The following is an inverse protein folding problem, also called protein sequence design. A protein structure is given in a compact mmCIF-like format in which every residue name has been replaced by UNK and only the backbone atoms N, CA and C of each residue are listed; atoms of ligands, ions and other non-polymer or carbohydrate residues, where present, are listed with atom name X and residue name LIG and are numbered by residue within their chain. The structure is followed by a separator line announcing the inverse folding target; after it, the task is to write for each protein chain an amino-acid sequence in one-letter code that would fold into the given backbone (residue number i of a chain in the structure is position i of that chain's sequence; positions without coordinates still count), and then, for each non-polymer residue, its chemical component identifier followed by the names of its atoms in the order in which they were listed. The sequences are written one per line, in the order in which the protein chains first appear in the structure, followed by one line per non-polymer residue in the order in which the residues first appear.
data_IF_992642934411
#
_entry.id   IF_992642934411
#
_cell.length_a   1.000
_cell.length_b   1.000
_cell.length_c   1.000
_cell.angle_alpha   90.00
_cell.angle_beta   90.00
_cell.angle_gamma   90.00
#
_symmetry.space_group_name_H-M   'P 1'
#
loop_
_entity.id
_entity.type
_entity.pdbx_description
1 polymer ?
#
# COMPACT_ATOMS: atom_id res chain seq x y z
N UNK A 1 -5.65 -20.33 17.17
CA UNK A 1 -5.24 -18.64 17.20
C UNK A 1 -5.93 -18.23 15.43
N UNK A 2 -6.41 -16.92 15.75
CA UNK A 2 -6.96 -15.95 14.60
C UNK A 2 -5.51 -16.13 13.41
N UNK A 3 -5.89 -15.39 12.31
CA UNK A 3 -4.92 -14.95 11.36
C UNK A 3 -4.17 -13.41 12.10
N UNK A 4 -5.03 -12.75 12.38
CA UNK A 4 -4.29 -11.76 13.30
C UNK A 4 -3.16 -11.97 14.50
N UNK A 5 -3.87 -12.91 15.20
CA UNK A 5 -2.26 -12.96 15.67
C UNK A 5 -1.23 -13.71 15.31
N UNK A 6 -1.54 -14.80 14.38
CA UNK A 6 -0.27 -15.50 13.77
C UNK A 6 0.71 -14.42 13.09
N UNK A 7 0.25 -13.15 12.84
CA UNK A 7 0.47 -12.03 12.13
C UNK A 7 1.29 -11.46 12.94
N UNK A 8 0.67 -11.11 14.14
CA UNK A 8 1.13 -10.50 15.13
C UNK A 8 2.97 -11.12 15.94
N UNK A 9 2.70 -12.29 15.76
CA UNK A 9 3.59 -13.25 16.53
C UNK A 9 4.70 -13.52 15.67
N UNK A 10 4.74 -13.61 14.25
CA UNK A 10 5.46 -13.13 13.18
C UNK A 10 6.36 -11.84 13.15
N UNK A 11 5.52 -11.05 12.86
CA UNK A 11 6.31 -9.41 13.01
C UNK A 11 6.87 -9.27 14.84
N UNK A 12 6.60 -9.92 15.58
CA UNK A 12 7.53 -9.85 16.95
C UNK A 12 8.57 -10.57 16.34
N UNK A 13 8.09 -11.76 16.33
CA UNK A 13 10.07 -13.06 15.41
C UNK A 13 10.78 -12.11 14.63
N UNK A 14 10.41 -11.09 13.69
CA UNK A 14 11.00 -10.31 12.80
C UNK A 14 11.70 -9.28 13.58
N UNK A 15 11.25 -8.36 14.46
CA UNK A 15 11.98 -7.45 15.05
C UNK A 15 13.05 -8.07 16.08
N UNK A 16 12.67 -9.07 16.98
CA UNK A 16 13.36 -9.68 17.73
C UNK A 16 15.03 -10.61 17.08
N UNK A 17 14.69 -10.84 15.59
CA UNK A 17 15.72 -11.81 15.02
C UNK A 17 16.36 -10.09 14.31
N UNK A 18 18.21 -10.17 14.98
CA UNK A 18 18.99 -9.43 14.30
C UNK A 18 19.32 -9.71 13.05
N UNK A 19 19.30 -8.91 11.55
CA UNK A 19 19.30 -8.75 10.29
C UNK A 19 20.75 -9.07 9.87
N UNK A 20 21.34 -10.26 9.58
CA UNK A 20 22.73 -10.85 9.28
C UNK A 20 22.35 -11.67 8.34
N UNK A 21 23.91 -12.31 7.47
CA UNK A 21 23.89 -12.76 6.30
C UNK A 21 23.80 -14.27 6.70
N UNK A 22 23.21 -14.66 8.16
CA UNK A 22 22.69 -15.86 8.52
C UNK A 22 21.32 -16.07 8.42
N UNK A 23 20.94 -14.96 8.69
CA UNK A 23 19.18 -14.93 9.19
C UNK A 23 18.68 -14.47 8.04
N UNK A 24 19.08 -13.43 7.37
CA UNK A 24 18.20 -12.97 6.18
C UNK A 24 17.52 -14.01 5.30
N UNK A 25 18.19 -15.22 5.12
CA UNK A 25 16.85 -16.44 4.55
C UNK A 25 15.56 -16.64 5.53
N UNK A 26 15.63 -16.84 7.07
CA UNK A 26 14.70 -16.76 7.93
C UNK A 26 13.97 -15.83 7.64
N UNK A 27 14.63 -14.84 7.76
CA UNK A 27 13.91 -13.20 7.92
C UNK A 27 12.81 -13.04 6.92
N UNK A 28 13.96 -13.41 5.55
CA UNK A 28 13.02 -13.17 4.41
C UNK A 28 11.49 -14.26 4.14
N UNK A 29 11.78 -15.37 4.56
CA UNK A 29 10.61 -16.22 4.55
C UNK A 29 9.53 -15.46 5.64
N UNK A 30 9.65 -15.16 6.77
CA UNK A 30 8.82 -14.61 7.72
C UNK A 30 8.40 -13.30 7.00
N UNK A 31 8.64 -12.80 6.11
CA UNK A 31 8.25 -11.27 5.37
C UNK A 31 6.95 -12.33 4.45
N UNK A 32 7.25 -13.44 3.76
CA UNK A 32 6.51 -13.66 2.93
C UNK A 32 4.98 -14.74 3.43
N UNK A 33 5.57 -15.31 4.72
CA UNK A 33 4.68 -15.66 5.34
C UNK A 33 3.59 -14.92 5.89
N UNK A 34 4.14 -13.59 6.55
CA UNK A 34 3.49 -11.67 6.95
C UNK A 34 2.60 -11.73 6.16
N UNK A 35 3.17 -11.42 4.64
CA UNK A 35 2.71 -10.49 3.17
C UNK A 35 1.53 -11.72 2.94
N UNK A 36 1.67 -12.76 2.44
CA UNK A 36 0.40 -14.13 2.23
C UNK A 36 -0.38 -13.73 3.28
N UNK A 37 -0.15 -14.13 4.54
CA UNK A 37 -1.13 -13.90 5.67
C UNK A 37 -2.25 -12.76 5.84
N UNK A 38 -1.35 -11.03 5.22
CA UNK A 38 -2.62 -10.04 5.19
C UNK A 38 -3.06 -10.33 3.46
N UNK A 39 -3.00 -10.78 2.81
CA UNK A 39 -3.70 -11.57 1.79
C UNK A 39 -4.63 -12.58 1.84
N UNK A 40 -4.22 -13.15 2.69
CA UNK A 40 -5.73 -14.28 2.65
C UNK A 40 -6.77 -13.48 3.76
N UNK A 41 -6.32 -12.80 4.67
CA UNK A 41 -7.20 -11.85 5.41
C UNK A 41 -8.25 -11.46 4.73
N UNK A 42 -7.62 -10.72 3.59
CA UNK A 42 -8.10 -9.35 2.53
C UNK A 42 -9.22 -10.21 1.60
N UNK A 43 -8.30 -11.24 1.15
CA UNK A 43 -9.41 -12.47 0.66
C UNK A 43 -10.90 -12.99 1.24
N UNK A 44 -10.79 -13.39 2.21
CA UNK A 44 -11.38 -14.13 3.07
C UNK A 44 -12.45 -12.59 3.62
N UNK A 45 -12.54 -11.51 3.18
CA UNK A 45 -13.18 -10.79 4.06
C UNK A 45 -14.19 -10.35 2.26
N UNK A 46 -13.82 -10.65 1.09
CA UNK A 46 -14.24 -10.40 0.35
C UNK A 46 -15.52 -12.01 -0.43
N UNK A 47 -14.89 -13.09 0.32
CA UNK A 47 -15.52 -14.10 0.01
C UNK A 47 -16.83 -14.14 0.62
N UNK A 48 -16.81 -13.48 1.81
CA UNK A 48 -18.32 -13.70 2.64
C UNK A 48 -19.41 -12.76 2.28
N UNK A 49 -18.81 -11.72 1.35
CA UNK A 49 -19.79 -10.71 0.48
C UNK A 49 -19.97 -11.71 -0.62
N UNK A 50 -19.55 -12.62 -1.12
CA UNK A 50 -20.53 -13.09 -2.75
C UNK A 50 -21.26 -13.54 -2.62
N UNK A 51 -21.41 -14.71 -1.32
CA UNK A 51 -23.02 -15.18 -1.19
C UNK A 51 -24.39 -14.87 -0.68
N UNK A 52 -24.10 -13.62 -0.46
CA UNK A 52 -25.16 -12.72 -0.21
C UNK A 52 -25.45 -11.98 -1.46
N UNK A 53 -26.40 -12.02 -2.57
CA UNK A 53 -26.44 -10.98 -3.49
C UNK A 53 -26.51 -9.83 -3.44
N UNK A 54 -25.75 -8.89 -2.60
CA UNK A 54 -25.30 -7.41 -2.25
C UNK A 54 -24.44 -7.21 -2.78
N UNK A 55 -24.63 -6.07 -3.90
CA UNK A 55 -23.54 -5.20 -4.33
C UNK A 55 -21.82 -4.78 -3.85
N UNK A 56 -20.88 -5.15 -5.09
CA UNK A 56 -19.85 -4.45 -4.32
C UNK A 56 -19.85 -3.93 -3.37
N UNK A 57 -19.63 -3.73 -2.36
CA UNK A 57 -19.43 -2.91 -1.43
C UNK A 57 -18.04 -2.08 -1.87
N UNK A 58 -16.98 -2.40 -3.01
CA UNK A 58 -16.09 -1.74 -3.44
C UNK A 58 -16.31 -0.22 -2.52
N UNK A 59 -14.99 0.29 -1.99
CA UNK A 59 -14.74 1.34 -1.61
C UNK A 59 -14.40 2.41 -2.14
N UNK A 60 -14.83 2.80 -3.96
CA UNK A 60 -14.47 2.71 -4.97
C UNK A 60 -15.20 3.97 -5.23
N UNK A 61 -13.65 5.21 -4.93
CA UNK A 61 -14.18 6.59 -5.31
C UNK A 61 -14.10 6.30 -6.41
N UNK A 62 -15.51 7.32 -6.99
CA UNK A 62 -15.49 7.66 -8.37
C UNK A 62 -14.39 8.89 -8.76
N UNK A 63 -13.96 8.10 -9.79
CA UNK A 63 -12.71 9.32 -10.19
C UNK A 63 -13.80 10.57 -10.74
N UNK A 64 -13.56 11.55 -10.65
CA UNK A 64 -14.16 12.61 -11.16
C UNK A 64 -13.22 14.14 -11.69
N UNK A 65 -13.12 14.36 -12.88
CA UNK A 65 -11.98 15.23 -13.79
C UNK A 65 -10.94 14.35 -14.11
N UNK A 66 -9.63 14.88 -14.59
CA UNK A 66 -8.66 14.79 -15.47
C UNK A 66 -7.56 13.80 -14.07
N UNK A 67 -7.79 14.00 -13.19
CA UNK A 67 -6.68 13.51 -12.25
C UNK A 67 -7.11 13.14 -11.02
N UNK A 68 -7.09 12.50 -9.93
CA UNK A 68 -7.13 12.72 -8.57
C UNK A 68 -5.91 12.65 -7.66
N UNK A 69 -6.11 13.69 -6.35
CA UNK A 69 -5.10 13.32 -5.31
C UNK A 69 -5.65 13.03 -4.31
N UNK A 70 -5.16 12.13 -3.06
CA UNK A 70 -5.01 11.89 -2.18
C UNK A 70 -4.42 12.63 -1.09
N UNK A 71 -4.94 13.47 0.09
CA UNK A 71 -4.20 14.22 1.00
C UNK A 71 -4.27 13.43 1.95
N UNK A 72 -3.27 13.06 2.50
CA UNK A 72 -2.60 12.00 4.02
C UNK A 72 -1.99 13.19 4.80
N UNK A 73 -1.98 12.55 5.95
CA UNK A 73 -1.44 13.23 7.00
C UNK A 73 -2.01 13.29 7.97
N UNK A 74 -1.29 13.70 9.52
CA UNK A 74 -2.29 13.66 10.64
C UNK A 74 -2.97 14.14 11.13
N UNK A 75 -3.91 14.27 11.74
CA UNK A 75 -5.05 15.33 12.27
C UNK A 75 -4.13 16.30 12.33
N UNK A 76 -5.17 17.66 12.68
CA UNK A 76 -5.06 19.12 12.84
C UNK A 76 -3.48 19.77 12.03
N UNK A 77 -3.19 18.65 11.15
CA UNK A 77 -2.14 19.12 10.07
C UNK A 77 -2.54 20.57 9.08
N UNK A 78 -3.95 20.32 9.19
CA UNK A 78 -4.15 21.63 8.06
C UNK A 78 -5.10 20.78 7.06
N UNK A 79 -4.78 19.75 6.52
CA UNK A 79 -5.36 18.91 5.11
C UNK A 79 -6.56 19.73 4.92
N UNK A 80 -7.67 19.77 5.79
CA UNK A 80 -9.73 20.38 4.98
C UNK A 80 -8.85 22.03 5.25
N UNK A 81 -8.46 22.72 5.94
CA UNK A 81 -7.94 23.73 5.48
C UNK A 81 -7.45 24.52 4.18
N UNK A 82 -5.98 23.32 3.80
CA UNK A 82 -5.15 23.29 2.33
C UNK A 82 -6.69 22.95 1.33
N UNK A 83 -7.34 21.73 1.29
CA UNK A 83 -8.48 22.09 0.57
C UNK A 83 -9.72 22.66 0.11
N UNK A 84 -9.70 23.66 1.21
CA UNK A 84 -11.00 24.65 1.08
C UNK A 84 -10.06 25.69 0.65
N UNK A 85 -8.87 26.04 0.52
CA UNK A 85 -7.87 27.08 0.09
C UNK A 85 -7.68 26.93 -1.55
N UNK A 86 -7.49 25.28 -1.74
CA UNK A 86 -6.75 25.18 -3.06
C UNK A 86 -8.57 24.89 -4.01
N UNK A 87 -9.83 24.56 -3.41
CA UNK A 87 -10.68 24.25 -3.97
C UNK A 87 -11.55 25.36 -3.62
N UNK A 88 -12.86 25.89 -4.58
CA UNK A 88 -13.54 26.62 -4.01
C UNK A 88 -15.04 25.69 -3.75
N UNK A 89 -14.55 24.53 -2.63
CA UNK A 89 -15.62 24.20 -2.29
C UNK A 89 -15.86 24.93 -0.76
N UNK A 90 -16.86 25.69 -0.75
CA UNK A 90 -17.62 26.03 0.61
C UNK A 90 -17.84 23.98 0.76
N UNK A 91 -17.17 23.44 1.97
CA UNK A 91 -17.34 22.33 2.24
C UNK A 91 -18.75 21.84 1.98
N UNK A 92 -19.47 21.44 0.95
CA UNK A 92 -20.39 19.87 1.34
C UNK A 92 -19.71 18.89 1.11
N UNK A 93 -20.15 18.55 2.39
CA UNK A 93 -19.80 17.08 2.56
C UNK A 93 -20.68 16.15 1.88
N UNK A 94 -20.07 15.73 0.70
CA UNK A 94 -21.14 14.83 -0.12
C UNK A 94 -20.72 13.57 0.95
N UNK A 95 -21.68 13.27 1.33
CA UNK A 95 -22.23 11.92 1.62
C UNK A 95 -22.19 11.27 0.65
N UNK A 96 -21.25 10.17 0.24
CA UNK A 96 -20.96 9.50 -1.30
C UNK A 96 -22.02 8.16 -0.32
N UNK A 97 -23.33 8.59 -0.68
CA UNK A 97 -24.28 7.05 -0.32
C UNK A 97 -23.73 5.54 -0.48
N UNK A 98 -22.96 5.17 -0.70
CA UNK A 98 -22.43 3.91 -0.53
C UNK A 98 -21.15 3.74 0.00
N UNK A 99 -20.16 4.76 0.90
CA UNK A 99 -18.82 4.58 1.64
C UNK A 99 -19.10 5.01 3.02
N UNK A 100 -18.58 3.88 4.20
CA UNK A 100 -18.30 4.10 5.11
C UNK A 100 -17.06 5.00 5.35
N UNK A 101 -16.81 5.32 4.70
CA UNK A 101 -15.69 6.54 4.16
C UNK A 101 -16.59 8.11 3.80
N UNK A 102 -16.37 8.85 4.89
CA UNK A 102 -16.34 10.39 5.08
C UNK A 102 -14.95 11.04 4.02
N UNK A 103 -14.95 10.68 3.13
CA UNK A 103 -13.73 11.72 2.08
C UNK A 103 -14.58 13.00 1.60
N UNK A 104 -14.04 14.04 2.43
CA UNK A 104 -14.49 15.20 1.60
C UNK A 104 -13.67 15.81 0.21
N UNK A 105 -14.62 15.49 -1.08
CA UNK A 105 -13.82 15.66 -1.94
C UNK A 105 -13.64 17.47 -2.44
N UNK A 106 -12.64 18.01 -3.17
CA UNK A 106 -12.62 19.36 -3.39
C UNK A 106 -12.75 19.21 -5.10
N UNK A 107 -12.68 20.11 -5.87
CA UNK A 107 -12.33 20.41 -7.20
C UNK A 107 -11.29 21.48 -7.77
N UNK A 108 -9.97 21.27 -8.02
CA UNK A 108 -8.98 22.00 -8.39
C UNK A 108 -8.88 22.26 -9.63
N UNK A 109 -9.66 23.35 -9.68
CA UNK A 109 -9.43 23.98 -11.41
C UNK A 109 -8.06 24.38 -11.78
N UNK A 110 -6.94 24.29 -13.06
CA UNK A 110 -5.88 24.55 -13.31
C UNK A 110 -5.52 24.44 -14.12
N UNK A 111 -5.46 25.81 -15.40
CA UNK A 111 -4.96 25.79 -16.91
C UNK A 111 -5.70 24.94 -17.23
N UNK A 112 -7.29 24.83 -17.07
CA UNK A 112 -8.58 23.94 -17.68
C UNK A 112 -8.29 22.47 -17.63
N UNK A 113 -7.07 22.34 -16.71
CA UNK A 113 -7.49 20.20 -15.90
C UNK A 113 -8.31 20.68 -15.05
N UNK A 114 -8.97 19.25 -14.35
CA UNK A 114 -10.05 19.47 -13.16
C UNK A 114 -9.33 18.53 -12.09
N UNK A 115 -8.67 18.77 -10.94
CA UNK A 115 -8.08 17.73 -10.31
C UNK A 115 -8.83 17.79 -9.24
N UNK A 116 -9.38 16.36 -8.81
CA UNK A 116 -9.92 15.93 -7.34
C UNK A 116 -8.96 15.85 -6.64
N UNK A 117 -9.01 16.65 -5.13
CA UNK A 117 -8.90 16.29 -4.65
C UNK A 117 -9.63 15.71 -3.14
N UNK A 118 -9.13 15.20 -2.80
CA UNK A 118 -9.82 13.67 -1.59
C UNK A 118 -9.16 13.72 -0.30
N UNK A 119 -9.99 14.57 0.74
CA UNK A 119 -9.09 14.40 1.87
C UNK A 119 -9.87 13.17 2.68
N UNK A 120 -9.20 12.49 3.42
CA UNK A 120 -9.26 11.15 4.36
C UNK A 120 -9.35 11.48 5.29
N UNK A 121 -10.06 12.14 6.28
CA UNK A 121 -10.06 12.24 7.61
C UNK A 121 -9.86 10.69 8.30
N UNK A 122 -9.30 10.91 9.74
CA UNK A 122 -9.37 9.73 10.23
C UNK A 122 -8.50 8.38 9.91
N UNK A 123 -7.74 8.76 8.98
CA UNK A 123 -7.00 7.29 7.82
C UNK A 123 -5.97 7.46 9.10
N UNK A 124 -5.48 7.64 9.57
CA UNK A 124 -3.93 7.57 10.63
C UNK A 124 -4.20 7.41 12.07
N UNK A 125 -5.58 7.81 12.28
CA UNK A 125 -6.38 7.77 13.73
C UNK A 125 -6.31 6.05 14.70
N UNK A 126 -6.28 4.92 13.24
CA UNK A 126 -5.76 3.57 13.80
C UNK A 126 -4.45 2.81 13.67
N UNK A 127 -3.51 3.53 12.57
CA UNK A 127 -2.68 3.31 12.88
C UNK A 127 -1.79 2.09 13.77
N UNK A 128 -1.52 2.95 15.39
CA UNK A 128 -1.73 2.12 15.99
C UNK A 128 -1.95 1.00 16.64
N UNK A 129 -3.36 0.47 16.08
CA UNK A 129 -4.00 -0.89 16.42
C UNK A 129 -4.24 -1.80 15.21
N UNK A 130 -3.30 -1.76 13.80
CA UNK A 130 -3.21 -2.31 13.28
C UNK A 130 -4.64 -3.01 12.16
N UNK A 131 -5.76 -2.55 12.76
CA UNK A 131 -7.43 -2.98 12.77
C UNK A 131 -7.86 -2.25 11.70
N UNK A 132 -7.44 -1.67 10.14
CA UNK A 132 -8.41 -1.27 9.17
C UNK A 132 -7.82 -0.03 8.27
N UNK A 133 -6.25 0.30 8.60
CA UNK A 133 -6.00 1.31 8.16
C UNK A 133 -5.73 1.16 6.46
N UNK A 134 -5.34 -0.14 6.28
CA UNK A 134 -4.40 -0.27 5.10
C UNK A 134 -5.86 -0.69 3.97
N UNK A 135 -6.81 -1.36 3.88
CA UNK A 135 -7.66 -1.34 3.16
C UNK A 135 -8.55 -0.26 2.66
N UNK A 136 -8.62 0.33 3.49
CA UNK A 136 -9.66 1.58 3.13
C UNK A 136 -8.43 2.78 2.25
N UNK A 137 -7.40 2.85 2.55
CA UNK A 137 -6.30 3.39 2.04
C UNK A 137 -6.24 2.78 0.53
N UNK A 138 -5.35 1.82 0.44
CA UNK A 138 -5.08 1.08 -0.52
C UNK A 138 -6.66 0.70 -1.22
N UNK A 139 -8.13 1.04 -0.81
CA UNK A 139 -9.10 1.01 -1.68
C UNK A 139 -9.03 2.65 -2.33
N UNK A 140 -8.90 3.75 -1.56
CA UNK A 140 -9.00 5.17 -2.14
C UNK A 140 -8.00 5.23 -3.33
N UNK A 141 -6.32 4.95 -2.48
CA UNK A 141 -5.11 5.00 -3.18
C UNK A 141 -5.56 4.37 -4.92
N UNK A 142 -6.00 3.38 -4.66
CA UNK A 142 -6.77 3.01 -6.21
C UNK A 142 -6.63 3.71 -7.36
N UNK A 143 -7.90 4.56 -6.71
CA UNK A 143 -8.37 5.69 -7.75
C UNK A 143 -7.36 6.67 -7.71
N UNK A 144 -6.25 7.04 -6.90
CA UNK A 144 -5.32 8.20 -6.86
C UNK A 144 -4.42 8.10 -8.15
N UNK A 145 -4.10 9.10 -8.39
CA UNK A 145 -3.12 9.37 -9.13
C UNK A 145 -1.70 10.32 -8.81
N UNK A 146 -1.59 10.85 -7.52
CA UNK A 146 -0.62 11.27 -6.63
C UNK A 146 -1.48 11.13 -5.20
N UNK A 147 -0.06 11.05 -4.60
CA UNK A 147 -0.67 11.18 -3.17
C UNK A 147 0.23 12.53 -2.26
N UNK A 148 -0.40 13.22 -1.68
CA UNK A 148 -0.47 14.68 -1.18
C UNK A 148 0.29 14.23 0.16
N UNK A 149 1.03 14.42 0.78
CA UNK A 149 1.66 14.12 2.59
C UNK A 149 1.57 15.73 2.96
N UNK A 150 0.65 16.00 3.69
CA UNK A 150 0.33 17.20 4.42
C UNK A 150 1.67 17.13 6.11
N UNK A 151 2.48 17.58 6.30
CA UNK A 151 2.95 17.54 7.65
C UNK A 151 2.62 19.10 8.32
N UNK A 152 3.03 18.94 9.25
CA UNK A 152 3.24 20.25 10.05
C UNK A 152 4.43 20.35 10.38
N UNK A 153 4.91 21.95 10.14
CA UNK A 153 6.63 22.09 9.89
C UNK A 153 6.87 21.69 11.09
N UNK A 154 6.28 22.08 12.33
CA UNK A 154 7.36 21.35 14.14
C UNK A 154 7.04 20.22 14.00
N UNK A 155 6.62 19.03 13.50
CA UNK A 155 6.95 17.73 13.75
C UNK A 155 7.34 17.17 12.30
N UNK A 156 8.10 17.08 11.64
CA UNK A 156 8.59 16.72 10.51
C UNK A 156 9.08 15.18 10.56
N UNK A 157 9.31 14.93 11.41
CA UNK A 157 9.23 13.28 12.12
C UNK A 157 8.15 12.23 11.48
N UNK A 158 7.18 12.81 11.53
CA UNK A 158 5.47 12.11 11.55
C UNK A 158 5.93 11.71 9.60
N UNK A 159 6.53 12.23 8.76
CA UNK A 159 7.02 11.45 7.85
C UNK A 159 7.31 10.55 7.50
N UNK A 160 8.15 9.79 8.29
CA UNK A 160 8.85 8.34 8.35
C UNK A 160 7.84 7.73 8.70
N UNK A 161 6.72 7.62 9.55
CA UNK A 161 5.85 7.05 10.05
C UNK A 161 5.16 6.99 9.39
N UNK A 162 3.81 8.02 8.33
CA UNK A 162 3.58 7.54 7.30
C UNK A 162 4.01 7.11 6.21
N UNK A 163 5.04 7.28 6.16
CA UNK A 163 5.72 6.07 4.62
C UNK A 163 5.66 4.71 5.10
N UNK A 164 6.12 4.16 6.25
CA UNK A 164 5.98 3.17 7.03
C UNK A 164 4.46 2.70 6.81
N UNK A 165 3.74 3.60 7.46
CA UNK A 165 2.59 2.96 7.50
C UNK A 165 1.70 2.82 5.94
N UNK A 166 2.08 3.16 5.50
CA UNK A 166 1.62 3.38 3.88
C UNK A 166 2.35 2.31 2.96
N UNK A 167 3.20 1.88 3.07
CA UNK A 167 4.42 0.82 2.92
C UNK A 167 3.89 -0.47 3.42
N UNK A 168 3.36 -0.64 4.66
CA UNK A 168 2.71 -1.88 5.31
C UNK A 168 0.97 -1.87 4.88
N UNK A 169 0.75 -1.12 4.24
CA UNK A 169 -0.76 -0.86 3.63
C UNK A 169 -1.15 -1.39 2.22
N UNK A 170 0.79 -1.38 1.64
CA UNK A 170 1.12 -1.77 0.35
C UNK A 170 0.87 -0.81 -0.76
N UNK A 171 0.99 0.55 -0.31
CA UNK A 171 1.39 1.78 -1.11
C UNK A 171 2.84 1.75 -1.05
N UNK A 172 3.21 1.89 -2.49
CA UNK A 172 4.51 2.19 -2.42
C UNK A 172 5.11 3.85 -3.27
N UNK A 173 5.20 4.67 -2.15
CA UNK A 173 5.56 6.10 -2.81
C UNK A 173 6.86 5.98 -3.32
N UNK A 174 6.84 6.70 -4.46
CA UNK A 174 8.41 7.33 -5.38
C UNK A 174 8.51 6.06 -5.84
N UNK A 175 8.24 4.86 -6.01
CA UNK A 175 8.95 3.94 -6.79
C UNK A 175 8.33 2.98 -7.85
N UNK A 176 8.94 2.76 -8.50
CA UNK A 176 8.75 2.27 -9.92
C UNK A 176 8.04 0.75 -10.06
N UNK A 177 7.17 0.03 -10.38
CA UNK A 177 7.04 -1.51 -10.23
C UNK A 177 7.87 -1.81 -11.07
N UNK A 178 8.54 -3.54 -9.49
CA UNK A 178 10.19 -3.82 -10.02
C UNK A 178 9.74 -4.92 -11.20
N UNK A 179 10.59 -4.56 -12.29
CA UNK A 179 11.35 -5.23 -13.69
C UNK A 179 11.50 -6.95 -13.09
N UNK A 180 10.07 -7.57 -13.03
CA UNK A 180 10.45 -9.30 -12.60
C UNK A 180 8.97 -9.74 -13.34
N UNK A 181 9.17 -10.87 -14.23
CA UNK A 181 8.06 -11.52 -14.91
C UNK A 181 8.23 -12.75 -14.52
N UNK A 182 7.19 -13.19 -13.99
CA UNK A 182 6.84 -14.79 -13.67
C UNK A 182 5.90 -15.25 -14.83
N UNK A 183 6.70 -16.43 -15.05
CA UNK A 183 5.78 -17.22 -16.40
C UNK A 183 5.70 -18.57 -14.97
N UNK A 184 4.79 -18.96 -15.32
CA UNK A 184 3.71 -20.46 -14.74
C UNK A 184 4.06 -21.29 -15.68
N UNK A 185 4.88 -22.54 -15.32
CA UNK A 185 4.46 -24.00 -16.10
C UNK A 185 3.92 -24.75 -15.65
N UNK A 186 3.70 -25.72 -16.82
CA UNK A 186 3.16 -26.76 -15.72
C UNK A 186 3.92 -28.29 -15.13
N UNK A 187 5.20 -28.07 -15.76
CA UNK A 187 6.11 -28.59 -15.17
C UNK A 187 8.11 -27.94 -15.13
N UNK A 188 8.87 -29.23 -14.85
CA UNK A 188 10.14 -28.70 -14.88
C UNK A 188 10.87 -28.03 -13.25
N UNK A 189 9.73 -27.46 -12.74
CA UNK A 189 9.99 -27.24 -11.30
C UNK A 189 10.08 -25.70 -11.42
N UNK A 190 10.99 -24.51 -10.50
CA UNK A 190 10.92 -23.47 -10.71
C UNK A 190 12.53 -22.95 -10.91
N UNK A 191 12.91 -22.16 -12.28
CA UNK A 191 13.79 -21.98 -12.86
C UNK A 191 13.87 -20.19 -12.53
N UNK A 192 15.38 -19.61 -12.14
CA UNK A 192 15.56 -18.28 -12.04
C UNK A 192 16.53 -17.68 -13.09
N UNK A 193 16.05 -16.79 -13.66
CA UNK A 193 17.00 -15.89 -14.81
C UNK A 193 17.14 -14.39 -14.27
N UNK A 194 18.23 -14.24 -13.32
CA UNK A 194 19.05 -13.10 -13.56
C UNK A 194 19.66 -12.67 -14.36
N UNK A 195 19.08 -11.57 -15.10
CA UNK A 195 19.56 -10.75 -16.27
C UNK A 195 20.81 -9.69 -15.66
N UNK A 196 20.85 -9.41 -14.37
CA UNK A 196 21.85 -8.90 -13.33
C UNK A 196 22.25 -9.16 -12.00
N UNK A 197 23.58 -9.14 -11.67
CA UNK A 197 23.76 -9.20 -10.61
C UNK A 197 22.43 -9.36 -9.65
N UNK A 198 22.47 -10.24 -8.58
CA UNK A 198 21.18 -10.41 -7.81
C UNK A 198 21.99 -10.52 -6.26
N UNK A 199 21.57 -9.71 -5.15
CA UNK A 199 22.02 -10.61 -3.66
C UNK A 199 21.54 -11.70 -3.11
N UNK A 200 19.98 -11.61 -3.29
CA UNK A 200 18.90 -12.62 -2.10
C UNK A 200 19.23 -13.84 -3.47
N UNK A 201 19.78 -15.01 -2.22
CA UNK A 201 19.66 -16.30 -2.99
C UNK A 201 18.69 -16.65 -3.69
N UNK A 202 18.86 -17.70 -4.53
CA UNK A 202 18.45 -18.47 -5.73
C UNK A 202 17.31 -19.65 -4.18
N UNK A 203 17.84 -19.81 -3.41
CA UNK A 203 17.18 -20.92 -2.41
C UNK A 203 15.77 -19.84 -2.26
N UNK A 204 16.52 -18.89 -1.58
CA UNK A 204 15.13 -18.16 -1.10
C UNK A 204 14.07 -17.77 -1.92
N UNK A 205 14.33 -17.05 -3.01
CA UNK A 205 13.42 -17.23 -4.30
C UNK A 205 12.55 -18.14 -4.30
N UNK A 206 13.06 -19.39 -4.82
CA UNK A 206 12.69 -20.71 -4.55
C UNK A 206 11.66 -20.95 -3.80
N UNK A 207 11.97 -20.56 -2.58
CA UNK A 207 10.78 -21.46 -0.69
C UNK A 207 9.74 -19.52 -1.02
N UNK A 208 9.99 -18.59 -1.78
CA UNK A 208 9.15 -17.83 -1.06
C UNK A 208 7.83 -18.57 -2.12
N UNK A 209 8.56 -18.67 -3.94
CA UNK A 209 7.77 -18.63 -4.82
C UNK A 209 7.01 -20.03 -3.97
N UNK A 210 7.06 -20.95 -3.69
CA UNK A 210 6.93 -22.33 -3.38
C UNK A 210 5.73 -21.96 -2.42
N UNK A 211 6.03 -20.58 -1.29
CA UNK A 211 4.97 -20.48 -0.56
C UNK A 211 3.54 -19.78 -0.96
N UNK A 212 3.67 -19.08 -1.85
CA UNK A 212 3.13 -18.53 -3.03
C UNK A 212 2.00 -19.61 -3.77
N UNK A 213 2.25 -20.61 -3.59
CA UNK A 213 1.94 -22.11 -4.35
C UNK A 213 2.30 -22.38 -6.06
N UNK A 214 3.69 -21.46 -6.06
CA UNK A 214 4.27 -21.56 -7.15
C UNK A 214 5.14 -22.76 -7.30
N UNK A 215 4.82 -24.10 -7.65
CA UNK A 215 5.98 -25.11 -7.70
C UNK A 215 6.35 -25.23 -8.60
N UNK A 216 6.10 -24.61 -10.22
CA UNK A 216 6.63 -25.05 -11.45
C UNK A 216 6.49 -23.37 -12.49
N UNK A 217 7.88 -23.21 -12.82
CA UNK A 217 7.53 -21.94 -12.93
C UNK A 217 9.19 -20.98 -13.31
N UNK A 218 8.96 -19.83 -14.47
CA UNK A 218 10.24 -19.37 -14.95
C UNK A 218 9.99 -18.01 -14.16
N UNK A 219 11.37 -17.32 -13.64
CA UNK A 219 11.42 -16.21 -12.43
C UNK A 219 12.33 -15.65 -13.78
N UNK A 220 12.11 -14.50 -13.94
CA UNK A 220 12.95 -13.20 -15.08
C UNK A 220 12.90 -12.44 -14.60
N UNK A 221 14.37 -11.74 -13.49
CA UNK A 221 15.07 -10.79 -13.00
C UNK A 221 15.74 -9.95 -13.67
N UNK A 222 15.17 -8.62 -13.78
CA UNK A 222 15.91 -7.33 -14.78
C UNK A 222 16.08 -6.12 -13.93
N UNK A 223 15.47 -6.51 -12.53
CA UNK A 223 15.76 -5.19 -11.68
C UNK A 223 17.19 -5.50 -11.11
N UNK A 224 17.57 -4.05 -11.01
CA UNK A 224 18.76 -3.98 -10.39
C UNK A 224 18.46 -4.03 -8.48
N UNK A 225 19.27 -4.16 -8.18
CA UNK A 225 19.77 -3.89 -6.56
C UNK A 225 18.07 -5.05 -6.31
N UNK A 226 18.01 -6.22 -7.05
CA UNK A 226 16.77 -6.71 -6.64
C UNK A 226 16.63 -7.58 -5.10
N UNK A 227 15.69 -6.85 -4.48
CA UNK A 227 15.18 -7.51 -2.77
C UNK A 227 14.01 -9.02 -2.95
N UNK A 228 14.05 -9.42 -1.69
CA UNK A 228 13.36 -10.00 -1.21
C UNK A 228 11.80 -9.73 -1.18
N UNK A 229 11.76 -7.95 -0.62
CA UNK A 229 10.59 -7.31 -0.56
C UNK A 229 9.88 -6.97 -2.11
N UNK A 230 10.47 -7.02 -3.15
CA UNK A 230 9.57 -6.51 -4.46
C UNK A 230 9.88 -8.05 -4.91
N UNK A 231 10.24 -8.92 -4.61
CA UNK A 231 9.80 -10.79 -5.10
C UNK A 231 8.10 -11.13 -4.31
N UNK A 232 8.12 -10.29 -3.07
CA UNK A 232 7.04 -10.52 -2.40
C UNK A 232 5.84 -10.07 -3.00
N UNK A 233 5.93 -8.22 -3.27
CA UNK A 233 5.54 -7.32 -3.79
C UNK A 233 4.91 -7.68 -5.07
N UNK A 234 5.87 -8.35 -5.99
CA UNK A 234 5.08 -9.14 -7.13
C UNK A 234 4.22 -10.40 -6.95
N UNK A 235 4.52 -11.29 -6.30
CA UNK A 235 3.48 -12.26 -5.92
C UNK A 235 2.23 -12.44 -5.41
N UNK A 236 2.19 -10.75 -4.26
CA UNK A 236 1.30 -10.54 -3.41
C UNK A 236 0.36 -9.89 -4.57
N UNK A 237 0.79 -9.73 -5.52
CA UNK A 237 -0.52 -8.71 -6.72
C UNK A 237 -1.15 -7.86 -6.01
N UNK A 238 -0.40 -7.14 -5.01
CA UNK A 238 -1.96 -6.44 -4.65
C UNK A 238 -1.15 -4.90 -4.01
N UNK A 239 -0.22 -4.19 -4.66
CA UNK A 239 0.57 -3.13 -4.40
C UNK A 239 0.45 -2.10 -5.40
N UNK A 240 -0.05 -0.84 -4.94
CA UNK A 240 0.13 0.19 -5.59
C UNK A 240 1.64 0.85 -5.59
N UNK A 241 1.67 1.44 -6.48
CA UNK A 241 3.08 2.30 -6.96
C UNK A 241 2.43 4.04 -7.39
N UNK A 242 2.86 4.87 -6.44
CA UNK A 242 2.24 6.12 -6.34
C UNK A 242 3.48 7.08 -6.52
N UNK A 243 3.14 8.41 -7.41
CA UNK A 243 4.22 9.55 -6.93
C UNK A 243 3.16 10.69 -5.63
N UNK A 244 4.43 10.63 -5.10
CA UNK A 244 4.47 11.57 -3.84
C UNK A 244 4.65 13.32 -3.59
N UNK A 245 4.03 13.89 -3.25
CA UNK A 245 4.25 15.25 -2.77
C UNK A 245 4.31 15.61 -1.35
N UNK A 246 5.17 16.13 -0.70
CA UNK A 246 5.42 16.73 0.25
C UNK A 246 5.13 17.73 0.42
N UNK A 247 3.84 18.45 1.55
CA UNK A 247 3.59 19.58 1.84
C UNK A 247 3.78 19.98 3.62
N UNK A 248 4.67 20.84 3.34
CA UNK A 248 5.32 21.72 5.28
C UNK A 248 4.28 22.93 5.35
N UNK A 249 2.79 22.42 5.63
CA UNK A 249 1.87 23.57 6.12
C UNK A 249 2.57 23.99 8.09
N UNK A 250 1.78 25.36 8.15
CA UNK A 250 2.05 25.95 9.34
C UNK A 250 3.58 26.49 9.23
N UNK A 251 3.69 27.35 7.90
CA UNK A 251 5.21 27.59 8.26
C UNK A 251 5.01 29.17 8.59
N UNK A 252 3.95 29.79 8.53
CA UNK A 252 3.29 31.52 8.82
C UNK A 252 3.23 31.36 10.51
N UNK A 253 3.25 29.73 11.33
CA UNK A 253 2.84 30.20 13.03
C UNK A 253 4.62 30.04 13.45
#
# INVERSE_FOLDING_TARGET
MGIPEKIKEIQDQIHRTQINKATEFHVGLLKAKVARLKREMQENVHGKTMHSGGENIGFDVRKAGDATVVLIGLPSVGKSTLLNSLTNAKSRVASYQFTTLTAVPGMLHYRGAKIQLLDLPGIIEGASGGKGFGKRVLSVARGADLVLIVLDVFQPQHLSVLKRELAEGGIRLDEQPPNILIEKTSTGGISVNAQVPIKVSERLIKEIMRLYGLHNGRLIIREPNFTDDQLIDVLSGNRIYLPSLIVLNKIDL
#
